data_IF_261394481159
#
_entry.id   IF_261394481159
#
_cell.length_a   1.000
_cell.length_b   1.000
_cell.length_c   1.000
_cell.angle_alpha   90.00
_cell.angle_beta   90.00
_cell.angle_gamma   90.00
#
_symmetry.space_group_name_H-M   'P 1'
#
loop_
_entity.id
_entity.type
_entity.pdbx_description
1 polymer ?
#
# COMPACT_ATOMS: atom_id res chain seq x y z
N UNK A 1 -10.94 24.13 2.47
CA UNK A 1 -11.76 22.37 1.61
C UNK A 1 -11.56 21.81 0.58
N UNK A 2 -10.20 22.83 -0.17
CA UNK A 2 -9.63 22.34 -1.66
C UNK A 2 -8.89 21.28 -1.26
N UNK A 3 -8.04 21.85 -0.27
CA UNK A 3 -6.62 20.60 0.49
C UNK A 3 -7.28 19.26 0.68
N UNK A 4 -9.13 19.46 1.53
CA UNK A 4 -9.07 17.86 1.76
C UNK A 4 -10.02 17.13 0.59
N UNK A 5 -10.20 17.74 -0.82
CA UNK A 5 -10.35 16.91 -1.72
C UNK A 5 -9.36 16.73 -2.82
N UNK A 6 -7.80 16.76 -2.71
CA UNK A 6 -6.84 16.78 -3.07
C UNK A 6 -6.81 15.44 -2.31
N UNK A 7 -6.13 15.23 -0.91
CA UNK A 7 -6.27 14.27 -0.20
C UNK A 7 -6.82 12.88 -0.76
N UNK A 8 -8.31 13.04 -0.48
CA UNK A 8 -8.81 12.17 -0.93
C UNK A 8 -8.60 11.60 -2.50
N UNK A 9 -8.53 12.40 -3.25
CA UNK A 9 -8.36 12.25 -4.80
C UNK A 9 -7.03 11.16 -5.04
N UNK A 10 -6.16 11.78 -3.81
CA UNK A 10 -4.57 11.05 -3.97
C UNK A 10 -4.59 9.72 -3.48
N UNK A 11 -5.81 9.51 -2.11
CA UNK A 11 -5.98 8.41 -1.39
C UNK A 11 -6.72 7.02 -2.03
N UNK A 12 -7.21 7.70 -3.29
CA UNK A 12 -7.98 6.59 -3.97
C UNK A 12 -7.27 6.59 -5.39
N UNK A 13 -6.04 7.00 -5.84
CA UNK A 13 -5.37 7.03 -7.01
C UNK A 13 -3.96 5.61 -6.25
N UNK A 14 -3.78 6.11 -5.16
CA UNK A 14 -2.83 5.02 -5.05
C UNK A 14 -3.60 3.54 -4.32
N UNK A 15 -4.97 3.62 -3.77
CA UNK A 15 -5.27 2.32 -3.81
C UNK A 15 -5.33 1.70 -5.10
N UNK A 16 -5.90 2.30 -6.14
CA UNK A 16 -5.82 1.92 -7.57
C UNK A 16 -4.41 1.47 -7.91
N UNK A 17 -3.75 2.20 -7.85
CA UNK A 17 -2.07 1.61 -7.98
C UNK A 17 -1.44 0.39 -7.48
N UNK A 18 -1.97 0.55 -6.04
CA UNK A 18 -1.86 -0.36 -5.01
C UNK A 18 -2.47 -2.08 -5.71
N UNK A 19 -3.68 -2.03 -5.95
CA UNK A 19 -4.52 -2.66 -7.15
C UNK A 19 -3.89 -3.06 -8.16
N UNK A 20 -3.13 -2.44 -8.64
CA UNK A 20 -2.90 -3.02 -10.06
C UNK A 20 -1.66 -3.40 -9.36
N UNK A 21 -0.24 -2.81 -8.89
CA UNK A 21 0.96 -3.23 -8.63
C UNK A 21 0.33 -5.29 -8.48
N UNK A 22 -0.43 -5.10 -7.02
CA UNK A 22 -0.72 -6.85 -6.77
C UNK A 22 -1.02 -7.57 -7.13
N UNK A 23 -2.15 -7.19 -8.92
CA UNK A 23 -2.59 -8.24 -9.63
C UNK A 23 -1.13 -8.50 -10.34
N UNK A 24 -0.48 -7.70 -11.02
CA UNK A 24 0.11 -7.92 -11.70
C UNK A 24 1.24 -9.08 -10.98
N UNK A 25 1.98 -8.47 -9.87
CA UNK A 25 3.03 -9.66 -8.83
C UNK A 25 2.03 -10.93 -9.22
N UNK A 26 0.70 -11.28 -8.45
CA UNK A 26 0.04 -12.28 -8.29
C UNK A 26 -0.23 -13.32 -9.68
N UNK A 27 -0.21 -12.47 -10.59
CA UNK A 27 -0.67 -13.23 -12.04
C UNK A 27 0.53 -13.33 -12.75
N UNK A 28 1.79 -13.00 -12.39
CA UNK A 28 3.84 -13.46 -12.86
C UNK A 28 3.60 -14.52 -12.27
N UNK A 29 3.59 -14.56 -10.04
CA UNK A 29 3.73 -15.65 -9.54
C UNK A 29 2.95 -16.48 -10.19
N UNK A 30 1.95 -16.75 -10.16
CA UNK A 30 0.78 -18.11 -10.50
C UNK A 30 1.55 -18.54 -11.83
N UNK A 31 1.69 -17.54 -12.70
CA UNK A 31 1.78 -18.29 -14.35
C UNK A 31 3.34 -19.26 -13.74
N UNK A 32 3.94 -18.64 -12.96
CA UNK A 32 5.69 -19.35 -12.57
C UNK A 32 5.22 -20.71 -11.83
N UNK A 33 4.14 -20.31 -11.20
CA UNK A 33 3.79 -21.81 -10.17
C UNK A 33 3.54 -22.90 -10.75
N UNK A 34 2.26 -22.31 -12.41
CA UNK A 34 1.48 -23.20 -13.10
C UNK A 34 2.82 -24.19 -13.63
N UNK A 35 4.15 -23.41 -14.41
CA UNK A 35 5.18 -24.15 -15.35
C UNK A 35 6.00 -24.66 -14.03
N UNK A 36 6.42 -24.49 -13.06
CA UNK A 36 7.44 -24.43 -12.33
C UNK A 36 7.22 -26.36 -11.99
N UNK A 37 8.04 -27.02 -12.18
CA UNK A 37 8.70 -28.42 -11.84
C UNK A 37 9.87 -28.74 -11.11
N UNK A 38 9.98 -27.46 -10.30
CA UNK A 38 11.45 -26.90 -9.28
C UNK A 38 11.15 -27.66 -8.18
N UNK A 39 12.49 -27.81 -7.66
CA UNK A 39 12.71 -28.40 -6.35
C UNK A 39 11.56 -27.51 -4.95
N UNK A 40 11.55 -28.27 -3.83
CA UNK A 40 10.15 -27.81 -2.79
C UNK A 40 10.50 -26.42 -2.79
N UNK A 41 12.15 -26.05 -2.32
CA UNK A 41 12.61 -24.63 -1.80
C UNK A 41 12.09 -23.57 -2.66
N UNK A 42 12.28 -23.70 -4.06
CA UNK A 42 12.20 -22.67 -4.85
C UNK A 42 10.57 -22.22 -4.93
N UNK A 43 9.76 -23.69 -5.05
CA UNK A 43 8.34 -23.36 -4.91
C UNK A 43 7.60 -22.45 -3.70
N UNK A 44 8.53 -22.86 -2.38
CA UNK A 44 8.56 -22.14 -1.40
C UNK A 44 8.79 -20.90 -1.25
N UNK A 45 8.95 -20.09 -2.17
CA UNK A 45 8.93 -19.10 -2.09
C UNK A 45 8.40 -18.12 -2.75
N UNK A 46 7.70 -18.98 -4.73
CA UNK A 46 6.87 -18.75 -4.89
C UNK A 46 5.35 -18.59 -4.44
N UNK A 47 4.97 -19.42 -3.69
CA UNK A 47 3.87 -19.44 -2.93
C UNK A 47 3.87 -18.34 -1.89
N UNK A 48 5.04 -18.10 -0.84
CA UNK A 48 4.56 -17.47 -0.45
C UNK A 48 4.70 -15.73 -1.04
N UNK A 49 5.13 -15.33 -1.94
CA UNK A 49 4.73 -14.51 -2.74
C UNK A 49 3.11 -14.02 -3.10
N UNK A 50 2.88 -15.40 -3.64
CA UNK A 50 1.34 -15.61 -4.06
C UNK A 50 0.43 -14.99 -3.04
N UNK A 51 0.70 -15.78 -1.51
CA UNK A 51 0.26 -15.54 -0.53
C UNK A 51 0.17 -13.92 0.14
N UNK A 52 0.76 -13.39 0.15
CA UNK A 52 1.23 -11.94 0.19
C UNK A 52 0.49 -10.91 -0.56
N UNK A 53 0.73 -11.51 -2.07
CA UNK A 53 0.06 -11.04 -3.25
C UNK A 53 -1.57 -11.07 -3.11
N UNK A 54 -1.67 -12.18 -2.83
CA UNK A 54 -3.59 -12.22 -2.52
C UNK A 54 -4.15 -11.96 -0.96
N UNK A 55 -3.46 -11.90 -0.10
CA UNK A 55 -4.16 -11.39 0.89
C UNK A 55 -4.12 -9.46 0.94
N UNK A 56 -2.97 -8.82 -0.08
CA UNK A 56 -2.82 -7.55 -0.12
C UNK A 56 -3.96 -7.56 -1.39
N UNK A 57 -4.69 -8.29 -2.28
CA UNK A 57 -5.74 -7.92 -3.23
C UNK A 57 -7.02 -8.11 -2.16
N UNK A 58 -7.23 -8.75 -1.33
CA UNK A 58 -7.93 -9.30 -0.49
C UNK A 58 -8.12 -7.74 0.41
N UNK A 59 -7.16 -7.45 0.97
CA UNK A 59 -7.26 -6.23 2.06
C UNK A 59 -8.07 -4.75 1.21
N UNK A 60 -7.13 -4.38 0.12
CA UNK A 60 -7.72 -3.61 -0.94
C UNK A 60 -9.03 -3.60 -0.87
N UNK A 61 -9.77 -5.14 -1.55
CA UNK A 61 -11.69 -4.96 -1.43
C UNK A 61 -11.87 -4.57 -0.22
N UNK A 62 -11.29 -5.15 0.94
CA UNK A 62 -11.93 -5.35 2.14
C UNK A 62 -12.23 -3.62 2.28
N UNK A 63 -10.91 -2.38 2.23
CA UNK A 63 -10.98 -1.22 2.28
C UNK A 63 -12.01 -0.64 1.46
N UNK A 64 -12.40 -1.46 0.23
CA UNK A 64 -12.98 -0.47 -0.73
C UNK A 64 -14.62 -1.07 -0.16
N UNK A 65 -14.93 -2.23 0.27
CA UNK A 65 -16.39 -2.70 -0.12
C UNK A 65 -16.58 -2.25 1.93
N UNK A 66 -16.07 -2.09 2.99
CA UNK A 66 -15.84 -2.07 4.35
C UNK A 66 -15.61 -0.79 4.52
N UNK A 67 -16.01 0.32 4.52
CA UNK A 67 -15.32 1.49 5.62
C UNK A 67 -14.92 1.20 7.00
N UNK A 68 -13.75 0.10 6.96
CA UNK A 68 -12.94 -0.09 8.12
C UNK A 68 -12.42 1.18 9.00
N UNK A 69 -12.19 0.66 10.28
CA UNK A 69 -12.04 1.56 11.27
C UNK A 69 -10.47 2.33 10.68
N UNK A 70 -10.12 3.82 11.29
CA UNK A 70 -8.90 4.27 10.16
C UNK A 70 -7.74 3.59 10.82
N UNK A 71 -7.44 3.23 12.46
CA UNK A 71 -6.89 2.63 12.89
C UNK A 71 -6.00 1.33 12.10
N UNK A 72 -7.40 0.64 11.96
CA UNK A 72 -7.12 -1.18 11.59
C UNK A 72 -6.58 -0.39 10.10
N UNK A 73 -7.08 0.16 9.23
CA UNK A 73 -7.06 0.75 8.03
C UNK A 73 -5.08 0.96 7.74
N UNK A 74 -4.85 1.42 8.38
CA UNK A 74 -3.12 2.59 8.58
C UNK A 74 -2.18 1.53 9.12
N UNK A 75 -2.76 0.44 9.93
CA UNK A 75 -2.35 -0.78 10.47
C UNK A 75 -1.90 -2.03 9.55
N UNK A 76 -2.94 -2.11 8.83
CA UNK A 76 -3.13 -3.00 7.66
C UNK A 76 -1.77 -2.54 6.47
N UNK A 77 -2.20 -1.23 6.34
CA UNK A 77 -0.91 -0.66 5.08
C UNK A 77 0.15 -0.87 5.37
N UNK A 78 0.91 -0.56 6.88
CA UNK A 78 2.40 -0.90 7.30
C UNK A 78 2.81 -1.75 7.16
N UNK A 79 1.85 -2.78 7.81
CA UNK A 79 2.03 -4.26 7.80
C UNK A 79 2.14 -4.86 6.15
N UNK A 80 1.11 -4.72 5.40
CA UNK A 80 1.86 -5.04 3.68
C UNK A 80 2.77 -4.67 3.29
N UNK A 81 3.32 -3.12 3.59
CA UNK A 81 4.89 -2.43 3.26
C UNK A 81 5.55 -3.75 3.48
N UNK A 82 5.70 -4.41 4.75
CA UNK A 82 7.15 -4.85 5.40
C UNK A 82 6.81 -6.07 4.88
N UNK A 83 5.45 -6.84 4.31
CA UNK A 83 5.54 -8.02 4.31
C UNK A 83 6.03 -7.70 2.44
N UNK A 84 5.67 -6.83 1.43
CA UNK A 84 6.20 -6.12 0.49
C UNK A 84 7.59 -6.26 0.46
N UNK A 85 8.44 -5.56 1.48
CA UNK A 85 10.05 -5.14 1.05
C UNK A 85 10.68 -7.02 1.74
N UNK A 86 9.78 -7.58 2.35
CA UNK A 86 10.34 -9.01 2.61
C UNK A 86 10.29 -9.57 1.37
N UNK A 87 8.90 -9.81 0.80
CA UNK A 87 8.88 -10.63 -0.49
C UNK A 87 9.91 -10.51 -1.50
N UNK A 88 10.21 -8.91 -2.05
CA UNK A 88 11.42 -8.05 -2.77
C UNK A 88 12.27 -8.71 -2.18
N UNK A 89 12.72 -8.63 -1.14
CA UNK A 89 14.24 -9.49 -0.86
C UNK A 89 14.24 -11.12 -0.98
N UNK A 90 13.33 -11.51 -0.95
CA UNK A 90 13.59 -13.50 -1.25
C UNK A 90 13.24 -13.00 -2.93
N UNK A 91 12.52 -12.26 -3.53
CA UNK A 91 12.58 -12.76 -4.91
C UNK A 91 14.13 -12.14 -5.32
N UNK A 92 14.72 -11.12 -4.73
CA UNK A 92 16.07 -10.73 -4.98
C UNK A 92 17.07 -11.87 -4.73
N UNK A 93 16.55 -12.44 -4.00
CA UNK A 93 17.95 -14.19 -3.33
C UNK A 93 17.59 -15.56 -4.09
N UNK A 94 16.33 -15.40 -5.20
CA UNK A 94 15.99 -16.18 -6.37
C UNK A 94 16.86 -15.46 -7.20
N UNK A 95 17.33 -14.55 -7.41
CA UNK A 95 17.67 -14.42 -8.40
C UNK A 95 19.56 -14.65 -8.87
N UNK A 96 19.64 -15.62 -7.67
CA UNK A 96 21.11 -15.99 -7.75
C UNK A 96 21.65 -16.90 -9.05
N UNK A 97 20.60 -17.51 -9.49
CA UNK A 97 20.17 -18.01 -11.05
C UNK A 97 20.88 -16.89 -11.98
N UNK A 98 21.60 -17.44 -13.30
CA UNK A 98 22.59 -16.20 -13.72
C UNK A 98 21.62 -15.66 -15.16
N UNK A 99 20.63 -14.67 -14.40
CA UNK A 99 19.92 -13.99 -15.35
C UNK A 99 21.18 -12.32 -15.20
N UNK A 100 21.81 -12.63 -16.85
CA UNK A 100 23.08 -11.99 -16.42
C UNK A 100 22.26 -10.14 -16.53
N UNK A 101 23.37 -9.26 -15.62
CA UNK A 101 22.53 -7.47 -15.00
C UNK A 101 21.64 -7.25 -15.19
N UNK A 102 21.79 -6.21 -14.51
CA UNK A 102 20.53 -5.19 -14.08
C UNK A 102 20.18 -4.26 -14.92
N UNK A 103 21.01 -3.80 -16.06
CA UNK A 103 20.91 -2.86 -17.09
C UNK A 103 20.95 -3.25 -18.43
N UNK A 104 20.69 -4.34 -19.02
CA UNK A 104 21.24 -4.55 -20.34
C UNK A 104 20.21 -4.43 -20.99
N UNK A 105 19.69 -3.43 -21.40
CA UNK A 105 18.39 -3.06 -22.36
C UNK A 105 18.98 -3.85 -24.02
N UNK A 106 20.07 -4.29 -23.84
CA UNK A 106 21.00 -4.73 -25.30
C UNK A 106 20.34 -6.09 -25.66
N UNK A 107 19.68 -7.05 -24.36
CA UNK A 107 19.56 -8.25 -25.18
C UNK A 107 17.88 -8.68 -24.64
N UNK A 108 17.33 -8.09 -24.88
CA UNK A 108 15.50 -8.20 -25.26
C UNK A 108 15.64 -8.47 -26.36
N UNK A 109 15.86 -9.82 -26.05
CA UNK A 109 15.36 -10.70 -27.33
C UNK A 109 13.38 -11.18 -26.77
N UNK A 110 12.73 -10.84 -27.55
CA UNK A 110 11.08 -10.87 -27.32
C UNK A 110 10.72 -12.72 -27.09
N UNK A 111 12.01 -12.98 -27.07
CA UNK A 111 11.54 -14.59 -26.92
C UNK A 111 12.58 -15.84 -25.88
N UNK A 112 13.03 -14.95 -25.26
CA UNK A 112 13.38 -15.60 -23.75
C UNK A 112 12.53 -15.01 -22.53
N UNK A 113 11.55 -15.28 -22.61
CA UNK A 113 10.43 -14.55 -21.71
C UNK A 113 10.58 -14.69 -20.12
N UNK A 114 11.56 -15.57 -19.82
CA UNK A 114 11.26 -15.86 -18.20
C UNK A 114 12.38 -14.75 -16.94
N UNK A 115 13.12 -14.54 -17.94
CA UNK A 115 14.01 -13.65 -16.77
C UNK A 115 13.69 -11.99 -16.90
N UNK A 116 13.00 -11.66 -18.04
CA UNK A 116 12.70 -10.27 -18.19
C UNK A 116 11.05 -10.30 -17.12
N UNK A 117 10.15 -11.12 -17.47
CA UNK A 117 9.38 -11.13 -16.33
C UNK A 117 10.01 -11.63 -14.67
N UNK A 118 10.73 -11.64 -14.55
CA UNK A 118 11.16 -11.96 -13.12
C UNK A 118 11.52 -10.63 -12.80
N UNK A 119 12.76 -9.72 -13.51
CA UNK A 119 12.81 -8.68 -13.42
C UNK A 119 11.52 -7.47 -12.84
N UNK A 120 10.52 -7.60 -14.15
CA UNK A 120 9.45 -6.96 -13.52
C UNK A 120 8.69 -6.93 -12.39
N UNK A 121 8.87 -8.43 -11.73
CA UNK A 121 7.93 -8.72 -10.65
C UNK A 121 8.87 -8.27 -9.28
N UNK A 122 9.70 -8.17 -9.79
CA UNK A 122 10.53 -7.40 -8.63
C UNK A 122 10.41 -5.90 -8.20
N UNK A 123 10.61 -5.39 -9.34
CA UNK A 123 10.15 -3.96 -9.74
C UNK A 123 9.03 -3.81 -9.23
N UNK A 124 7.29 -4.67 -9.49
CA UNK A 124 6.28 -4.22 -9.12
C UNK A 124 6.57 -4.44 -7.21
N UNK A 125 7.28 -5.65 -6.78
CA UNK A 125 7.20 -5.52 -5.37
C UNK A 125 7.46 -4.64 -4.61
N UNK A 126 8.55 -3.75 -5.15
CA UNK A 126 9.21 -2.44 -4.59
C UNK A 126 8.44 -1.15 -4.68
N UNK A 127 7.97 -1.00 -5.74
CA UNK A 127 6.68 -0.18 -5.99
C UNK A 127 5.79 -0.03 -5.34
N UNK A 128 5.11 -1.85 -4.81
CA UNK A 128 3.84 -2.11 -3.93
C UNK A 128 4.21 -2.04 -2.95
N UNK A 129 5.47 -2.15 -1.69
CA UNK A 129 5.77 -1.91 -0.72
C UNK A 129 5.92 -0.42 -0.49
N UNK A 130 6.01 0.36 -1.80
CA UNK A 130 6.54 2.04 -1.28
C UNK A 130 4.94 2.84 -1.37
N UNK A 131 4.08 1.97 -2.09
CA UNK A 131 2.65 2.74 -2.48
C UNK A 131 2.01 2.31 -0.97
N UNK A 132 1.65 0.92 -0.65
CA UNK A 132 1.55 0.77 0.61
C UNK A 132 1.93 1.63 1.58
N UNK A 133 3.30 1.96 1.97
CA UNK A 133 3.46 2.42 3.00
C UNK A 133 3.17 4.33 2.78
N UNK A 134 2.79 4.42 1.92
CA UNK A 134 3.00 6.30 0.90
C UNK A 134 1.21 6.36 1.57
N UNK A 135 0.50 5.15 1.53
CA UNK A 135 -1.26 4.89 1.41
C UNK A 135 -1.05 5.11 3.05
N UNK A 136 -0.42 4.32 3.76
CA UNK A 136 -0.58 4.44 5.31
C UNK A 136 0.05 5.66 5.68
N UNK A 137 1.36 6.50 5.23
CA UNK A 137 1.32 7.74 5.99
C UNK A 137 0.38 9.04 5.39
N UNK A 138 -0.51 9.11 4.04
CA UNK A 138 -1.63 9.59 3.94
C UNK A 138 -2.43 9.18 4.82
N UNK A 139 -3.09 8.24 4.90
CA UNK A 139 -4.46 8.13 6.14
C UNK A 139 -3.95 8.71 7.41
N UNK A 140 -2.53 8.44 8.02
CA UNK A 140 -2.12 8.58 9.23
C UNK A 140 -1.85 10.18 9.25
N UNK A 141 -1.60 10.82 8.48
CA UNK A 141 -1.94 12.14 8.63
C UNK A 141 -3.38 13.35 8.22
N UNK A 142 -4.33 12.33 7.38
CA UNK A 142 -5.78 12.97 7.29
C UNK A 142 -6.36 12.52 8.91
N UNK A 143 -5.95 11.71 9.43
CA UNK A 143 -6.52 11.01 10.79
C UNK A 143 -5.80 12.85 11.80
N UNK A 144 -4.73 12.46 11.84
CA UNK A 144 -4.44 14.12 12.96
C UNK A 144 -4.93 15.37 12.66
N UNK A 145 -5.28 15.33 10.92
CA UNK A 145 -5.70 16.36 10.17
C UNK A 145 -6.95 16.40 11.24
N UNK A 146 -8.13 15.43 11.21
CA UNK A 146 -9.44 15.38 11.69
C UNK A 146 -9.35 15.77 12.85
N UNK A 147 -8.25 15.18 13.65
CA UNK A 147 -8.41 15.49 15.12
C UNK A 147 -8.11 16.66 15.86
N UNK A 148 -7.23 17.56 14.92
CA UNK A 148 -6.92 18.88 14.94
C UNK A 148 -8.27 19.98 14.89
N UNK A 149 -8.37 19.56 13.89
CA UNK A 149 -9.82 20.27 13.57
C UNK A 149 -11.37 19.76 14.96
N UNK A 150 -11.13 19.10 15.41
CA UNK A 150 -12.14 18.67 16.16
C UNK A 150 -11.98 19.13 17.62
N UNK A 151 -10.82 19.35 18.07
CA UNK A 151 -9.91 19.78 19.35
C UNK A 151 -10.18 21.31 19.08
N UNK A 152 -10.10 21.96 17.39
CA UNK A 152 -10.03 23.65 17.30
C UNK A 152 -11.89 24.32 17.79
N UNK A 153 -12.37 22.99 16.99
CA UNK A 153 -14.05 23.80 17.29
C UNK A 153 -14.47 23.01 18.76
N UNK A 154 -13.93 22.16 19.33
CA UNK A 154 -14.61 21.52 20.74
C UNK A 154 -14.56 23.60 21.45
N UNK A 155 -12.71 23.52 21.56
CA UNK A 155 -12.35 25.27 22.33
C UNK A 155 -13.63 26.58 21.59
N UNK A 156 -13.52 26.28 20.17
CA UNK A 156 -14.57 27.64 20.18
C UNK A 156 -15.80 27.65 20.79
N UNK A 157 -16.55 26.77 20.80
CA UNK A 157 -17.49 26.09 21.62
C UNK A 157 -17.61 25.89 23.21
N UNK A 158 -16.63 26.17 23.84
CA UNK A 158 -16.46 26.70 24.95
C UNK A 158 -16.37 28.13 24.99
N UNK A 159 -15.29 28.73 24.34
CA UNK A 159 -15.21 30.54 24.28
C UNK A 159 -16.57 31.13 24.01
N UNK A 160 -17.47 30.25 23.25
CA UNK A 160 -18.52 31.26 22.72
C UNK A 160 -19.91 31.16 23.89
N UNK A 161 -19.48 29.99 24.58
CA UNK A 161 -19.83 30.14 25.77
C UNK A 161 -19.94 30.28 26.97
N UNK A 162 -18.38 30.83 27.22
CA UNK A 162 -18.11 31.93 28.08
C UNK A 162 -18.07 33.67 27.93
N UNK A 163 -18.30 33.68 26.75
CA UNK A 163 -18.64 35.07 25.90
C UNK A 163 -20.36 35.36 26.55
N UNK A 164 -21.30 34.20 26.30
CA UNK A 164 -22.81 34.56 26.42
C UNK A 164 -23.04 34.97 27.82
N UNK A 165 -21.83 33.90 28.75
CA UNK A 165 -22.21 34.14 30.25
C UNK A 165 -21.88 35.54 30.89
N UNK A 166 -20.37 36.04 30.47
CA UNK A 166 -20.04 37.38 31.28
C UNK A 166 -21.08 38.28 30.16
N UNK A 167 -21.67 38.12 29.34
CA UNK A 167 -22.26 39.66 28.82
C UNK A 167 -23.93 39.08 29.97
N UNK A 168 -24.65 38.15 30.28
CA UNK A 168 -25.84 37.91 31.12
C UNK A 168 -25.41 38.08 32.51
N UNK A 169 -23.91 38.07 33.28
CA UNK A 169 -23.36 39.26 34.33
C UNK A 169 -23.41 40.26 33.95
N UNK A 170 -23.35 41.04 32.79
CA UNK A 170 -22.90 42.27 32.91
C UNK A 170 -24.78 42.99 32.58
N UNK A 171 -25.66 42.84 32.83
CA UNK A 171 -27.35 42.85 32.72
C UNK A 171 -28.18 42.91 33.87
N UNK A 172 -26.75 42.25 35.04
CA UNK A 172 -28.33 42.35 36.38
C UNK A 172 -27.12 42.94 37.34
#
# INVERSE_FOLDING_TARGET
MVHMRFLQLSSLTLRALELASAVVVVGITGFFLAESDAGAWNNGRLIYTEVVGAVSLVSILLVLVSRLEPFFQIFLDILLSFLWWSVSGLLLTLREFPCDWVFEWMNVAPFDEQCGKFTAEVAFAVVSATLYLASGMLNALMERHLFRQQVSDVRSHYLKREMRQSQTDSQV
#
